data_IF_314413787543
#
_entry.id   IF_314413787543
#
_cell.length_a   1.000
_cell.length_b   1.000
_cell.length_c   1.000
_cell.angle_alpha   90.00
_cell.angle_beta   90.00
_cell.angle_gamma   90.00
#
_symmetry.space_group_name_H-M   'P 1'
#
loop_
_entity.id
_entity.type
_entity.pdbx_description
1 polymer ?
#
# COMPACT_ATOMS: atom_id res chain seq x y z
N UNK A 1 0.41 -1.02 -9.65
CA UNK A 1 -0.38 -0.31 -8.65
C UNK A 1 -1.41 -1.57 -9.54
N UNK A 2 -2.54 -1.16 -8.35
CA UNK A 2 -4.20 -1.40 -8.92
C UNK A 2 -4.80 -0.75 -8.72
N UNK A 3 -6.55 -0.90 -9.27
CA UNK A 3 -7.85 -0.58 -9.10
C UNK A 3 -8.68 -1.30 -8.43
N UNK A 4 -9.35 -1.11 -7.77
CA UNK A 4 -10.60 -2.17 -7.26
C UNK A 4 -12.15 -1.65 -7.41
N UNK A 5 -12.94 -1.89 -8.22
CA UNK A 5 -14.23 -1.96 -8.52
C UNK A 5 -14.88 -2.46 -7.78
N UNK A 6 -15.71 -2.29 -7.29
CA UNK A 6 -17.22 -2.53 -6.17
C UNK A 6 -18.56 -2.09 -6.79
N UNK A 7 -19.07 -2.69 -7.41
CA UNK A 7 -20.72 -2.44 -7.88
C UNK A 7 -21.68 -3.30 -8.08
N UNK A 8 -22.70 -2.91 -8.19
CA UNK A 8 -23.81 -3.82 -8.68
C UNK A 8 -23.53 -4.23 -10.16
N UNK A 9 -23.05 -4.74 -10.91
CA UNK A 9 -22.70 -5.45 -12.39
C UNK A 9 -24.28 -5.21 -12.63
N UNK A 10 -25.76 -5.65 -12.60
CA UNK A 10 -26.53 -5.32 -13.08
C UNK A 10 -26.84 -4.33 -13.98
N UNK A 11 -26.38 -3.40 -12.29
CA UNK A 11 -26.78 -1.70 -13.13
C UNK A 11 -25.58 -0.62 -13.66
N UNK A 12 -24.84 -0.92 -13.05
CA UNK A 12 -23.22 -0.27 -13.21
C UNK A 12 -22.19 -1.30 -14.11
N UNK A 13 -21.31 -0.71 -15.01
CA UNK A 13 -20.38 -1.29 -16.12
C UNK A 13 -18.98 0.05 -15.38
N UNK A 14 -17.92 -0.75 -16.13
CA UNK A 14 -16.70 0.13 -15.75
C UNK A 14 -15.97 0.19 -16.85
N UNK A 15 -16.27 0.90 -17.80
CA UNK A 15 -15.05 0.89 -19.17
C UNK A 15 -13.92 1.90 -18.63
N UNK A 16 -13.01 1.62 -19.02
CA UNK A 16 -11.95 2.05 -19.60
C UNK A 16 -12.07 2.74 -20.93
N UNK A 17 -11.82 4.01 -21.09
CA UNK A 17 -11.83 4.87 -22.00
C UNK A 17 -10.56 5.76 -22.14
N UNK A 18 -10.77 6.69 -23.32
CA UNK A 18 -9.53 8.11 -23.71
C UNK A 18 -9.88 9.10 -22.47
N UNK A 19 -9.33 10.05 -22.53
CA UNK A 19 -9.72 11.51 -22.03
C UNK A 19 -10.80 12.67 -22.94
N UNK A 20 -10.75 12.38 -23.77
CA UNK A 20 -11.95 12.76 -24.33
C UNK A 20 -13.27 12.31 -24.24
N UNK A 21 -13.44 10.65 -24.09
CA UNK A 21 -14.70 9.87 -24.10
C UNK A 21 -15.18 10.23 -22.04
N UNK A 22 -14.09 9.87 -21.93
CA UNK A 22 -14.15 10.39 -20.28
C UNK A 22 -14.64 12.34 -20.20
N UNK A 23 -14.50 12.81 -20.82
CA UNK A 23 -14.95 14.31 -20.76
C UNK A 23 -16.50 14.42 -21.23
N UNK A 24 -16.68 13.87 -22.50
CA UNK A 24 -17.86 14.07 -23.24
C UNK A 24 -18.82 12.95 -22.70
N UNK A 25 -18.42 12.02 -21.66
CA UNK A 25 -18.98 10.90 -21.41
C UNK A 25 -19.63 9.56 -22.91
N UNK A 26 -18.90 9.57 -23.32
CA UNK A 26 -18.99 8.87 -24.62
C UNK A 26 -18.49 7.40 -24.12
N UNK A 27 -19.67 6.46 -23.77
CA UNK A 27 -19.33 4.91 -23.53
C UNK A 27 -19.61 3.62 -24.66
N UNK A 28 -19.29 3.91 -26.09
CA UNK A 28 -19.56 3.60 -27.19
C UNK A 28 -17.82 3.41 -27.41
N UNK A 29 -17.09 3.94 -27.59
CA UNK A 29 -15.52 3.97 -27.87
C UNK A 29 -14.84 3.64 -27.20
N UNK A 30 -15.18 2.42 -26.49
CA UNK A 30 -14.52 2.34 -24.91
C UNK A 30 -12.92 1.26 -25.49
N UNK A 31 -12.21 1.58 -24.31
CA UNK A 31 -10.50 1.02 -24.59
C UNK A 31 -10.94 -0.70 -24.14
N UNK A 32 -11.71 -0.72 -23.07
CA UNK A 32 -11.55 -2.14 -22.12
C UNK A 32 -13.03 -1.90 -21.50
N UNK A 33 -13.63 -3.10 -21.75
CA UNK A 33 -14.46 -3.33 -21.05
C UNK A 33 -14.12 -4.00 -19.52
N UNK A 34 -13.83 -3.64 -18.45
CA UNK A 34 -13.62 -4.23 -16.94
C UNK A 34 -14.51 -5.06 -16.60
N UNK A 35 -15.78 -4.73 -16.96
CA UNK A 35 -16.88 -5.19 -16.07
C UNK A 35 -16.93 -6.78 -16.26
N UNK A 36 -17.05 -7.45 -15.11
CA UNK A 36 -17.09 -8.96 -14.73
C UNK A 36 -17.93 -9.58 -14.24
N UNK A 37 -17.75 -9.46 -12.83
CA UNK A 37 -18.23 -9.72 -11.38
C UNK A 37 -18.92 -8.43 -10.32
N UNK A 38 -18.78 -7.83 -10.62
CA UNK A 38 -18.88 -6.41 -10.02
C UNK A 38 -18.38 -6.56 -8.70
N UNK A 39 -16.59 -6.77 -8.29
CA UNK A 39 -15.92 -6.56 -7.77
C UNK A 39 -14.60 -7.07 -8.69
N UNK A 40 -14.14 -6.08 -9.49
CA UNK A 40 -13.37 -6.09 -10.79
C UNK A 40 -12.16 -5.49 -10.08
N UNK A 41 -10.87 -6.16 -10.11
CA UNK A 41 -9.75 -5.91 -10.39
C UNK A 41 -8.86 -5.54 -11.35
N UNK A 42 -8.23 -4.08 -11.34
CA UNK A 42 -7.50 -3.60 -12.94
C UNK A 42 -6.23 -3.49 -12.38
N UNK A 43 -5.18 -4.38 -13.54
CA UNK A 43 -4.01 -4.06 -12.99
C UNK A 43 -3.24 -2.77 -13.60
N UNK A 44 -2.70 -1.72 -12.87
CA UNK A 44 -2.52 -0.23 -13.81
C UNK A 44 -1.02 -0.51 -13.85
N UNK A 45 -0.08 -0.72 -15.42
CA UNK A 45 1.03 -0.72 -15.40
C UNK A 45 1.73 -0.04 -16.08
N UNK A 46 0.90 1.04 -17.02
CA UNK A 46 1.43 2.22 -17.41
C UNK A 46 2.20 3.40 -16.79
N UNK A 47 2.62 3.91 -16.35
CA UNK A 47 2.27 5.67 -15.79
C UNK A 47 1.82 6.41 -16.65
N UNK A 48 0.24 6.41 -16.81
CA UNK A 48 -0.54 7.23 -17.66
C UNK A 48 -1.40 7.61 -16.76
N UNK A 49 -2.43 8.49 -16.92
CA UNK A 49 -3.73 8.81 -16.52
C UNK A 49 -4.77 7.50 -16.91
N UNK A 50 -5.27 6.51 -16.40
CA UNK A 50 -6.22 6.07 -16.66
C UNK A 50 -7.85 6.34 -16.78
N UNK A 51 -8.85 6.54 -17.29
CA UNK A 51 -9.95 7.09 -17.21
C UNK A 51 -11.08 6.10 -17.42
N UNK A 52 -11.62 5.61 -16.24
CA UNK A 52 -12.95 4.83 -16.38
C UNK A 52 -13.92 5.50 -16.19
N UNK A 53 -15.56 4.73 -16.83
CA UNK A 53 -16.36 5.70 -16.53
C UNK A 53 -17.75 5.03 -16.18
N UNK A 54 -18.85 4.58 -15.99
CA UNK A 54 -20.04 4.05 -15.94
C UNK A 54 -20.78 4.66 -17.34
N UNK A 55 -21.25 3.61 -18.40
CA UNK A 55 -22.30 3.76 -19.40
C UNK A 55 -23.80 4.10 -19.18
N UNK A 56 -24.44 4.36 -19.94
CA UNK A 56 -25.49 4.74 -19.74
C UNK A 56 -26.35 5.65 -18.88
N UNK A 57 -25.07 6.76 -19.42
CA UNK A 57 -25.98 8.26 -18.99
C UNK A 57 -25.50 8.50 -17.43
N UNK A 58 -24.63 7.28 -16.32
CA UNK A 58 -24.10 7.45 -15.13
C UNK A 58 -23.03 8.10 -15.22
N UNK A 59 -22.41 7.98 -16.41
CA UNK A 59 -21.12 9.28 -15.99
C UNK A 59 -21.57 10.74 -16.11
N UNK A 60 -22.03 11.57 -16.87
CA UNK A 60 -22.99 12.69 -16.97
C UNK A 60 -23.64 12.85 -15.37
N UNK A 61 -24.26 11.63 -14.34
CA UNK A 61 -24.35 11.50 -12.49
C UNK A 61 -22.99 11.85 -12.06
N UNK A 62 -21.87 11.70 -12.78
CA UNK A 62 -20.43 11.85 -12.11
C UNK A 62 -19.92 10.70 -11.61
N UNK A 63 -20.48 9.42 -12.22
CA UNK A 63 -20.26 7.95 -11.81
C UNK A 63 -18.92 7.96 -13.01
N UNK A 64 -17.50 8.44 -12.74
CA UNK A 64 -16.67 8.20 -13.60
C UNK A 64 -15.69 8.76 -12.28
N UNK A 65 -14.26 8.12 -13.22
CA UNK A 65 -12.84 8.44 -12.34
C UNK A 65 -11.38 8.33 -13.29
N UNK A 66 -10.23 9.19 -12.90
CA UNK A 66 -9.32 9.18 -13.57
C UNK A 66 -8.51 9.10 -12.15
N UNK A 67 -7.50 8.28 -12.55
CA UNK A 67 -6.48 7.85 -11.87
C UNK A 67 -4.99 7.73 -12.53
N UNK A 68 -4.06 9.09 -11.71
CA UNK A 68 -2.80 9.09 -12.59
C UNK A 68 -2.35 8.32 -11.76
N UNK A 69 -1.56 7.12 -12.69
CA UNK A 69 -0.18 6.39 -12.28
C UNK A 69 1.04 6.82 -12.80
N UNK A 70 2.29 6.75 -11.81
CA UNK A 70 3.29 8.04 -11.66
C UNK A 70 4.97 6.90 -11.71
N UNK A 71 5.46 6.45 -12.63
CA UNK A 71 6.75 5.95 -12.15
C UNK A 71 7.17 6.25 -10.78
N UNK A 72 7.36 5.44 -9.75
CA UNK A 72 7.96 5.72 -8.88
C UNK A 72 9.17 5.51 -8.99
N UNK A 73 10.26 6.32 -9.10
CA UNK A 73 11.77 5.86 -8.96
C UNK A 73 12.07 4.91 -7.79
N UNK A 74 13.01 4.00 -8.46
CA UNK A 74 13.50 2.99 -7.40
C UNK A 74 13.68 4.12 -5.93
N UNK A 75 14.02 3.63 -4.57
CA UNK A 75 14.52 4.24 -3.56
C UNK A 75 16.30 4.13 -3.92
N UNK A 76 16.46 5.35 -3.69
CA UNK A 76 17.99 5.70 -3.83
C UNK A 76 18.75 4.52 -2.49
N UNK A 77 19.71 3.58 -3.35
CA UNK A 77 20.56 2.55 -2.47
C UNK A 77 21.29 3.79 -1.25
N UNK A 78 20.44 3.19 0.00
CA UNK A 78 21.50 3.35 1.43
C UNK A 78 22.98 3.68 0.65
N UNK A 79 23.79 4.85 0.75
CA UNK A 79 25.00 4.80 0.66
C UNK A 79 26.18 3.73 1.41
N UNK A 80 27.22 3.66 0.81
CA UNK A 80 28.01 2.56 1.84
C UNK A 80 28.72 3.30 3.40
N UNK A 81 28.31 2.70 3.66
CA UNK A 81 28.94 2.76 5.21
C UNK A 81 30.33 3.06 5.51
N UNK A 82 30.89 3.90 5.82
CA UNK A 82 32.37 4.01 6.10
C UNK A 82 33.11 2.98 6.36
N UNK A 83 34.15 2.52 5.63
CA UNK A 83 34.97 1.03 6.03
C UNK A 83 36.09 1.42 6.97
N UNK A 84 35.72 1.33 8.22
CA UNK A 84 36.71 1.64 9.08
C UNK A 84 37.78 0.10 8.70
N UNK A 85 38.54 0.72 8.23
CA UNK A 85 40.42 0.25 7.88
C UNK A 85 40.80 0.59 9.63
N UNK A 86 40.46 -0.57 10.95
CA UNK A 86 41.68 -1.12 11.59
C UNK A 86 42.01 -2.09 11.71
N UNK A 87 43.49 -2.35 11.02
CA UNK A 87 44.23 -3.11 11.34
C UNK A 87 44.57 -3.88 12.45
N UNK A 88 44.34 -4.66 11.99
CA UNK A 88 45.02 -6.15 13.08
C UNK A 88 45.82 -5.74 14.14
N UNK A 89 46.17 -5.49 14.91
CA UNK A 89 47.35 -5.62 15.93
C UNK A 89 47.29 -6.72 17.51
N UNK A 90 48.23 -7.47 17.18
CA UNK A 90 47.93 -8.49 17.92
C UNK A 90 48.03 -8.44 19.63
N UNK A 91 47.78 -9.37 20.09
CA UNK A 91 47.86 -10.05 21.31
C UNK A 91 49.18 -9.19 22.42
N UNK A 92 48.48 -8.69 24.02
CA UNK A 92 48.86 -9.02 24.81
C UNK A 92 47.98 -9.11 26.13
N UNK A 93 47.55 -10.06 27.06
CA UNK A 93 46.96 -9.85 28.26
C UNK A 93 47.34 -9.60 29.29
N UNK A 94 46.64 -9.32 30.54
CA UNK A 94 47.16 -8.93 31.53
C UNK A 94 45.73 -9.73 32.66
N UNK A 95 46.28 -9.95 34.08
CA UNK A 95 46.14 -11.63 34.68
C UNK A 95 44.63 -11.54 35.68
N UNK A 96 44.34 -12.37 35.98
CA UNK A 96 43.05 -12.27 36.63
C UNK A 96 42.59 -11.55 37.68
N UNK A 97 41.71 -10.70 37.94
CA UNK A 97 41.30 -10.63 39.80
C UNK A 97 39.37 -9.99 39.62
N UNK A 98 39.43 -10.96 40.76
CA UNK A 98 38.25 -11.65 41.02
C UNK A 98 37.21 -10.62 41.41
N UNK A 99 35.92 -10.30 41.25
CA UNK A 99 34.60 -10.10 42.01
C UNK A 99 33.21 -10.76 41.01
N UNK A 100 32.42 -11.29 42.01
CA UNK A 100 30.96 -11.53 41.31
C UNK A 100 30.62 -10.13 41.87
N UNK A 101 29.41 -10.16 41.07
CA UNK A 101 28.25 -9.70 41.64
C UNK A 101 26.77 -10.50 41.00
N UNK A 102 26.18 -11.32 41.51
CA UNK A 102 25.05 -11.79 40.81
C UNK A 102 23.38 -10.97 41.05
N UNK A 103 23.21 -10.07 40.37
CA UNK A 103 22.14 -8.94 40.33
C UNK A 103 20.88 -9.86 39.99
N UNK A 104 20.31 -10.62 41.03
CA UNK A 104 19.34 -11.53 41.50
C UNK A 104 17.95 -10.15 41.11
N UNK A 105 17.24 -9.26 39.92
CA UNK A 105 16.53 -8.61 40.40
C UNK A 105 14.84 -9.01 40.43
N UNK A 106 14.44 -9.72 41.08
CA UNK A 106 12.67 -9.95 41.81
C UNK A 106 11.65 -10.05 40.11
N UNK A 107 10.94 -10.86 40.25
CA UNK A 107 9.18 -11.02 39.50
C UNK A 107 8.97 -9.85 40.53
N UNK A 108 7.93 -9.20 39.48
CA UNK A 108 6.29 -8.81 40.05
C UNK A 108 5.59 -9.18 39.12
N UNK A 109 4.86 -9.85 39.23
CA UNK A 109 3.09 -9.77 38.61
C UNK A 109 2.35 -8.99 39.37
N UNK A 110 1.41 -8.68 38.45
CA UNK A 110 0.40 -7.68 38.69
C UNK A 110 -0.50 -7.97 37.96
N UNK A 111 -1.87 -8.86 38.40
CA UNK A 111 -3.07 -8.74 37.58
C UNK A 111 -3.94 -7.50 37.63
N UNK A 112 -4.72 -7.21 36.62
CA UNK A 112 -6.00 -6.56 36.90
C UNK A 112 -6.85 -6.65 35.79
N UNK A 113 -7.77 -7.54 35.25
CA UNK A 113 -9.22 -7.79 34.41
C UNK A 113 -9.91 -6.33 34.56
N UNK A 114 -10.29 -5.59 33.71
CA UNK A 114 -11.70 -4.95 33.62
C UNK A 114 -11.95 -4.65 32.05
N UNK A 115 -13.06 -5.86 31.63
CA UNK A 115 -14.62 -5.67 31.64
C UNK A 115 -14.85 -4.50 30.42
N UNK A 116 -15.75 -5.32 29.89
CA UNK A 116 -16.64 -4.79 28.62
C UNK A 116 -17.06 -3.49 28.69
N UNK A 117 -17.39 -2.96 27.27
CA UNK A 117 -17.96 -1.84 27.25
C UNK A 117 -18.63 -1.52 25.95
N UNK A 118 -19.45 -2.94 25.43
CA UNK A 118 -20.75 -2.27 24.28
C UNK A 118 -21.13 -1.61 23.75
N UNK A 119 -21.08 -2.46 22.43
CA UNK A 119 -21.75 -1.40 20.88
C UNK A 119 -22.43 -0.29 21.06
N UNK A 120 -22.61 -0.09 19.70
CA UNK A 120 -23.98 0.94 19.13
C UNK A 120 -23.46 2.49 18.98
N UNK A 121 -23.35 3.16 17.90
CA UNK A 121 -24.03 2.89 16.75
C UNK A 121 -23.29 2.97 15.21
#
# INVERSE_FOLDING_TARGET
MYADFGFDKHTYNVLEVNKTSYETCNDVGFIKNITRGGRDVYQLTEAKTYYFLSGRGFCYGGLKVAIPVENIPPAASPAPSPANKNSAASSTPPPPSAARFIGLGLLTAALAASALSTAMF
#
